data_IF_316047287230
#
_entry.id   IF_316047287230
#
_cell.length_a   1.000
_cell.length_b   1.000
_cell.length_c   1.000
_cell.angle_alpha   90.00
_cell.angle_beta   90.00
_cell.angle_gamma   90.00
#
_symmetry.space_group_name_H-M   'P 1'
#
loop_
_entity.id
_entity.type
_entity.pdbx_description
1 polymer ?
#
# COMPACT_ATOMS: atom_id res chain seq x y z
N UNK A 1 0.64 -33.57 -51.74
CA UNK A 1 2.16 -32.66 -50.87
C UNK A 1 2.74 -31.25 -50.47
N UNK A 2 1.86 -30.39 -51.37
CA UNK A 2 2.25 -28.97 -51.73
C UNK A 2 1.49 -27.96 -51.22
N UNK A 3 0.21 -28.43 -50.38
CA UNK A 3 -0.44 -27.52 -49.77
C UNK A 3 -0.34 -27.34 -48.22
N UNK A 4 0.35 -28.14 -47.65
CA UNK A 4 0.49 -28.25 -46.21
C UNK A 4 2.07 -27.56 -45.68
N UNK A 5 2.86 -26.62 -46.65
CA UNK A 5 4.02 -25.92 -46.24
C UNK A 5 3.29 -24.20 -46.67
N UNK A 6 2.58 -24.25 -47.09
CA UNK A 6 1.68 -22.64 -47.47
C UNK A 6 0.96 -22.46 -46.33
N UNK A 7 0.45 -23.07 -45.36
CA UNK A 7 -0.22 -22.78 -43.99
C UNK A 7 0.49 -22.48 -42.91
N UNK A 8 1.68 -23.33 -42.81
CA UNK A 8 2.48 -23.01 -41.25
C UNK A 8 3.29 -21.55 -41.78
N UNK A 9 4.08 -21.36 -43.11
CA UNK A 9 4.75 -20.09 -43.52
C UNK A 9 3.65 -19.09 -43.37
N UNK A 10 2.79 -18.74 -43.29
CA UNK A 10 1.57 -17.52 -43.38
C UNK A 10 1.58 -17.56 -41.32
N UNK A 11 1.50 -18.53 -40.71
CA UNK A 11 1.32 -18.59 -39.17
C UNK A 11 2.62 -18.05 -38.53
N UNK A 12 3.50 -18.37 -38.92
CA UNK A 12 4.28 -17.59 -38.04
C UNK A 12 4.71 -16.20 -38.69
N UNK A 13 4.00 -16.10 -40.18
CA UNK A 13 5.15 -14.39 -40.45
C UNK A 13 3.87 -13.17 -39.31
N UNK A 14 2.64 -14.08 -39.04
CA UNK A 14 1.93 -13.02 -38.48
C UNK A 14 2.31 -12.45 -37.26
N UNK A 15 2.90 -13.87 -36.63
CA UNK A 15 3.57 -13.87 -35.35
C UNK A 15 4.66 -12.72 -34.82
N UNK A 16 5.23 -12.80 -36.17
CA UNK A 16 6.76 -12.33 -35.97
C UNK A 16 6.14 -10.26 -36.36
N UNK A 17 5.47 -10.23 -37.26
CA UNK A 17 4.88 -8.95 -37.77
C UNK A 17 3.96 -8.20 -36.48
N UNK A 18 3.30 -9.25 -35.51
CA UNK A 18 2.37 -8.28 -34.15
C UNK A 18 3.93 -8.23 -33.33
N UNK A 19 4.99 -9.03 -33.17
CA UNK A 19 5.84 -8.23 -32.22
C UNK A 19 6.93 -7.32 -32.61
N UNK A 20 7.26 -6.97 -34.00
CA UNK A 20 7.64 -6.44 -34.18
C UNK A 20 6.90 -4.65 -34.62
N UNK A 21 5.62 -4.85 -34.48
CA UNK A 21 4.77 -3.61 -34.86
C UNK A 21 4.40 -2.93 -33.47
N UNK A 22 4.44 -3.98 -32.38
CA UNK A 22 4.14 -3.38 -30.63
C UNK A 22 5.48 -3.22 -30.07
N UNK A 23 6.69 -3.91 -30.71
CA UNK A 23 8.16 -2.97 -30.77
C UNK A 23 7.78 -1.46 -30.91
N UNK A 24 7.46 -1.38 -32.19
CA UNK A 24 7.98 0.25 -32.84
C UNK A 24 6.90 0.88 -32.06
N UNK A 25 5.76 0.71 -31.46
CA UNK A 25 4.64 1.31 -31.15
C UNK A 25 5.29 1.89 -29.93
N UNK A 26 5.51 1.14 -28.72
CA UNK A 26 6.11 1.44 -27.65
C UNK A 26 7.41 2.40 -27.78
N UNK A 27 8.18 2.09 -28.57
CA UNK A 27 9.81 3.05 -28.53
C UNK A 27 8.81 4.57 -28.83
N UNK A 28 8.05 4.37 -30.01
CA UNK A 28 7.06 5.47 -30.45
C UNK A 28 6.76 6.64 -28.84
N UNK A 29 6.21 5.86 -28.16
CA UNK A 29 5.45 6.55 -27.00
C UNK A 29 6.59 6.81 -25.68
N UNK A 30 8.02 6.47 -26.26
CA UNK A 30 8.65 7.04 -25.51
C UNK A 30 10.10 8.10 -25.81
N UNK A 31 9.63 8.66 -26.96
CA UNK A 31 10.32 9.85 -27.54
C UNK A 31 10.50 10.97 -26.97
N UNK A 32 11.51 11.20 -27.08
CA UNK A 32 11.76 12.44 -26.07
C UNK A 32 11.59 12.14 -24.45
N UNK A 33 11.26 10.69 -23.85
CA UNK A 33 11.42 10.53 -22.67
C UNK A 33 12.58 10.12 -22.23
N UNK A 34 13.12 10.62 -21.14
CA UNK A 34 13.79 9.83 -20.29
C UNK A 34 13.32 9.32 -19.10
N UNK A 35 14.20 7.79 -18.79
CA UNK A 35 13.56 7.20 -17.75
C UNK A 35 13.44 5.78 -17.62
N UNK A 36 13.58 4.86 -16.49
CA UNK A 36 13.39 3.59 -16.27
C UNK A 36 11.70 3.43 -16.65
N UNK A 37 11.63 2.52 -17.54
CA UNK A 37 10.35 1.96 -18.28
C UNK A 37 10.45 0.24 -18.10
N UNK A 38 9.17 -0.46 -18.03
CA UNK A 38 8.63 -2.01 -18.16
C UNK A 38 8.00 -1.71 -19.18
N UNK A 39 7.85 -2.59 -20.03
CA UNK A 39 6.70 -3.34 -21.37
C UNK A 39 6.34 -4.74 -20.71
N UNK A 40 5.38 -4.56 -20.16
CA UNK A 40 4.48 -5.89 -19.59
C UNK A 40 3.66 -6.25 -20.77
N UNK A 41 4.13 -7.30 -21.13
CA UNK A 41 3.29 -7.91 -22.69
C UNK A 41 2.26 -8.92 -22.27
N UNK A 42 1.33 -8.84 -22.24
CA UNK A 42 0.48 -9.90 -21.79
C UNK A 42 -0.67 -10.50 -23.05
N UNK A 43 -2.06 -11.34 -22.65
CA UNK A 43 -2.82 -12.12 -23.47
C UNK A 43 -3.33 -10.75 -24.30
N UNK A 44 -3.45 -9.69 -23.72
CA UNK A 44 -4.60 -8.51 -24.52
C UNK A 44 -3.74 -6.99 -24.80
N UNK A 45 -2.63 -7.38 -24.64
CA UNK A 45 -1.66 -6.85 -25.28
C UNK A 45 -0.24 -6.06 -24.31
N UNK A 46 0.27 -4.81 -24.72
CA UNK A 46 1.35 -4.63 -23.97
C UNK A 46 1.17 -3.16 -23.12
N UNK A 47 1.44 -3.13 -21.89
CA UNK A 47 1.14 -2.17 -21.11
C UNK A 47 2.67 -1.47 -20.69
N UNK A 48 2.49 -0.76 -21.21
CA UNK A 48 3.80 0.01 -20.76
C UNK A 48 3.68 0.87 -19.45
N UNK A 49 4.70 0.98 -18.58
CA UNK A 49 5.11 1.13 -17.43
C UNK A 49 6.19 2.71 -17.23
N UNK A 50 6.11 3.64 -17.26
CA UNK A 50 7.12 4.43 -15.89
C UNK A 50 7.40 4.05 -14.56
N UNK A 51 9.24 3.46 -14.47
CA UNK A 51 8.99 3.16 -13.10
C UNK A 51 9.72 4.18 -11.88
N UNK A 52 9.42 4.79 -11.38
CA UNK A 52 9.95 5.50 -10.49
C UNK A 52 10.77 5.23 -9.56
N UNK A 53 12.37 4.66 -9.87
CA UNK A 53 13.40 4.36 -9.45
C UNK A 53 14.14 5.50 -8.84
N UNK A 54 13.72 6.69 -8.78
CA UNK A 54 14.05 7.83 -7.41
C UNK A 54 13.31 7.87 -6.52
N UNK A 55 11.68 7.34 -6.45
CA UNK A 55 11.01 7.75 -5.53
C UNK A 55 10.93 6.31 -5.06
N UNK A 56 10.80 5.60 -5.19
CA UNK A 56 10.61 4.19 -4.93
C UNK A 56 12.36 3.20 -4.89
N UNK A 57 13.38 3.19 -5.17
CA UNK A 57 14.25 2.15 -5.03
C UNK A 57 14.13 1.38 -4.91
N UNK A 58 14.03 0.95 -3.63
CA UNK A 58 14.22 -0.54 -3.15
C UNK A 58 12.57 -2.12 -3.95
N UNK A 59 11.61 -0.88 -4.26
CA UNK A 59 10.65 -1.59 -4.84
C UNK A 59 11.09 -1.80 -6.04
N UNK A 60 11.70 -0.87 -6.78
CA UNK A 60 11.90 -0.67 -8.29
C UNK A 60 12.90 -1.83 -8.92
N UNK A 61 14.12 -1.88 -7.71
CA UNK A 61 15.20 -2.70 -7.86
C UNK A 61 14.48 -3.98 -7.39
N UNK A 62 13.71 -4.23 -6.61
CA UNK A 62 12.96 -5.56 -6.20
C UNK A 62 11.99 -6.10 -8.02
N UNK A 63 11.32 -5.09 -8.85
CA UNK A 63 10.56 -5.75 -9.49
C UNK A 63 11.72 -6.00 -10.79
N UNK A 64 12.08 -5.03 -11.28
CA UNK A 64 13.34 -4.98 -12.38
C UNK A 64 14.37 -6.48 -12.19
N UNK A 65 15.15 -6.46 -10.72
CA UNK A 65 15.57 -7.64 -10.33
C UNK A 65 15.04 -9.08 -10.50
N UNK A 66 13.56 -9.21 -10.84
CA UNK A 66 12.75 -10.39 -10.71
C UNK A 66 12.14 -10.48 -12.16
N UNK A 67 12.12 -9.14 -12.56
CA UNK A 67 11.56 -9.48 -14.12
C UNK A 67 13.18 -9.80 -15.07
N UNK A 68 14.41 -9.17 -14.78
CA UNK A 68 15.44 -9.92 -15.14
C UNK A 68 16.24 -10.73 -14.79
N UNK A 69 15.84 -11.28 -13.63
CA UNK A 69 16.26 -12.10 -13.10
C UNK A 69 18.17 -12.43 -12.25
N UNK A 70 17.91 -10.88 -12.08
CA UNK A 70 19.36 -10.98 -11.21
C UNK A 70 18.98 -11.44 -9.89
N UNK A 71 17.94 -11.08 -8.98
CA UNK A 71 17.64 -10.95 -7.81
C UNK A 71 17.67 -12.99 -7.55
N UNK A 72 18.49 -13.39 -6.57
CA UNK A 72 18.54 -14.30 -6.30
C UNK A 72 17.18 -15.80 -6.13
N UNK A 73 16.10 -14.95 -5.52
CA UNK A 73 14.18 -15.69 -5.78
C UNK A 73 14.52 -15.93 -7.11
N UNK A 74 15.04 -15.16 -8.21
CA UNK A 74 14.57 -15.33 -9.72
C UNK A 74 15.22 -16.66 -10.29
N UNK A 75 16.31 -17.13 -9.32
CA UNK A 75 17.11 -18.66 -9.81
C UNK A 75 17.95 -18.00 -11.42
N UNK A 76 18.17 -16.91 -12.04
CA UNK A 76 18.41 -16.63 -12.85
C UNK A 76 17.37 -17.08 -14.38
N UNK A 77 16.16 -16.48 -13.91
CA UNK A 77 15.03 -16.62 -14.70
C UNK A 77 14.33 -15.49 -14.77
N UNK A 78 14.09 -15.05 -15.93
CA UNK A 78 12.46 -14.18 -15.76
C UNK A 78 11.56 -14.16 -14.73
N UNK A 79 10.86 -13.77 -13.29
CA UNK A 79 10.44 -14.21 -12.89
C UNK A 79 8.86 -14.16 -13.34
N UNK A 80 8.22 -13.44 -13.74
CA UNK A 80 7.38 -12.74 -14.03
C UNK A 80 6.85 -13.46 -15.29
N UNK A 81 7.30 -14.19 -16.14
CA UNK A 81 7.53 -14.46 -17.62
C UNK A 81 6.41 -15.70 -17.53
N UNK A 82 5.10 -16.07 -17.87
CA UNK A 82 3.99 -16.91 -18.21
C UNK A 82 3.04 -16.92 -16.85
N UNK A 83 3.20 -15.74 -15.34
CA UNK A 83 2.59 -15.65 -14.31
C UNK A 83 1.21 -15.30 -14.98
N UNK A 84 -0.19 -15.40 -14.39
CA UNK A 84 -0.92 -14.61 -14.46
C UNK A 84 -1.41 -13.02 -13.73
N UNK A 85 -2.14 -12.81 -14.07
CA UNK A 85 -3.22 -11.58 -13.05
C UNK A 85 -4.40 -12.65 -12.53
N UNK A 86 -4.05 -13.27 -11.61
CA UNK A 86 -4.86 -14.11 -10.48
C UNK A 86 -6.33 -13.43 -10.04
N UNK A 87 -5.93 -12.00 -9.82
CA UNK A 87 -7.13 -11.13 -9.17
C UNK A 87 -7.30 -10.16 -9.77
N UNK A 88 -8.49 -9.93 -10.79
CA UNK A 88 -8.89 -9.09 -11.34
C UNK A 88 -10.36 -8.44 -11.11
N UNK A 89 -10.26 -7.25 -10.56
CA UNK A 89 -11.90 -6.32 -9.94
C UNK A 89 -12.24 -5.43 -10.72
N UNK A 90 -13.24 -5.08 -11.63
CA UNK A 90 -14.01 -3.79 -12.52
C UNK A 90 -13.91 -2.89 -11.55
N UNK A 91 -13.57 -1.86 -12.18
CA UNK A 91 -13.38 -0.57 -11.68
C UNK A 91 -12.76 -0.40 -10.13
N UNK A 92 -11.44 -1.14 -10.30
CA UNK A 92 -10.59 -1.14 -9.23
C UNK A 92 -9.07 -1.35 -10.15
N UNK A 93 -8.55 -2.61 -9.98
CA UNK A 93 -7.72 -2.94 -10.32
C UNK A 93 -7.11 -4.26 -11.48
N UNK A 94 -6.05 -4.71 -11.57
CA UNK A 94 -5.75 -6.21 -11.82
C UNK A 94 -4.48 -6.44 -11.25
N UNK A 95 -4.60 -7.21 -10.69
CA UNK A 95 -3.30 -7.68 -9.59
C UNK A 95 -2.31 -9.29 -10.43
N UNK A 96 -1.04 -9.00 -10.29
CA UNK A 96 -0.88 -9.87 -10.58
C UNK A 96 1.11 -9.98 -9.88
N UNK A 97 2.06 -11.30 -10.59
CA UNK A 97 2.80 -11.53 -9.90
C UNK A 97 3.02 -12.35 -8.76
N UNK A 98 2.16 -13.47 -8.78
CA UNK A 98 1.79 -14.33 -7.41
C UNK A 98 2.59 -15.45 -8.55
N UNK A 99 3.62 -16.38 -8.20
CA UNK A 99 4.44 -17.70 -8.75
C UNK A 99 3.35 -18.76 -8.78
N UNK A 100 2.39 -18.66 -7.52
CA UNK A 100 1.32 -19.76 -7.33
C UNK A 100 -0.10 -19.62 -7.78
N UNK A 101 -0.57 -18.24 -8.28
CA UNK A 101 -1.55 -17.85 -8.72
C UNK A 101 -2.42 -17.88 -8.20
N UNK A 102 -2.52 -18.23 -6.19
CA UNK A 102 -3.69 -18.30 -5.54
C UNK A 102 -3.75 -17.11 -4.58
N UNK A 103 -3.04 -15.39 -4.65
CA UNK A 103 -2.86 -14.50 -4.08
C UNK A 103 -1.97 -14.53 -2.82
N UNK A 104 -1.20 -15.63 -2.74
CA UNK A 104 -0.62 -16.45 -1.24
C UNK A 104 1.11 -16.39 -1.81
N UNK A 105 1.33 -16.66 -2.69
CA UNK A 105 2.65 -16.78 -3.32
C UNK A 105 3.28 -15.85 -3.37
N UNK A 106 5.05 -15.62 -3.61
CA UNK A 106 5.84 -14.68 -3.67
C UNK A 106 7.18 -14.96 -3.87
N UNK A 107 8.10 -14.96 -4.10
CA UNK A 107 9.76 -14.66 -4.08
C UNK A 107 9.88 -15.32 -2.79
N UNK A 108 10.04 -15.35 -1.98
CA UNK A 108 10.16 -16.61 -0.50
C UNK A 108 11.05 -15.20 0.29
N UNK A 109 10.59 -14.23 0.22
CA UNK A 109 11.01 -13.40 0.91
C UNK A 109 9.86 -12.00 0.97
N UNK A 110 9.78 -11.21 2.29
CA UNK A 110 9.16 -9.98 2.41
C UNK A 110 10.30 -8.54 2.43
N UNK A 111 9.80 -7.24 2.15
CA UNK A 111 10.29 -6.24 2.23
C UNK A 111 9.60 -4.91 2.90
N UNK A 112 10.43 -3.79 3.59
CA UNK A 112 9.82 -2.66 3.79
C UNK A 112 8.98 -1.73 2.52
N UNK A 113 7.60 -1.25 3.34
CA UNK A 113 7.38 0.01 2.10
C UNK A 113 8.05 0.92 2.27
N UNK A 114 7.91 1.69 1.07
CA UNK A 114 8.39 3.12 1.01
C UNK A 114 7.60 4.43 1.09
N UNK A 115 6.96 4.97 2.15
CA UNK A 115 5.38 5.37 2.13
C UNK A 115 5.80 6.63 1.87
N UNK A 116 7.22 7.07 2.31
CA UNK A 116 7.53 8.68 1.62
C UNK A 116 8.03 8.65 0.43
N UNK A 117 7.15 8.12 -0.79
CA UNK A 117 7.65 8.66 -1.94
C UNK A 117 7.02 10.03 -2.74
N UNK A 118 5.97 10.56 -1.80
CA UNK A 118 5.10 11.69 -2.57
C UNK A 118 4.26 11.19 -3.63
N UNK A 119 3.95 10.08 -3.74
CA UNK A 119 3.10 9.23 -4.42
C UNK A 119 1.72 8.93 -3.97
N UNK A 120 0.36 9.45 -4.50
CA UNK A 120 -0.58 9.00 -4.33
C UNK A 120 -1.74 8.77 -5.71
N UNK A 121 -2.57 7.82 -5.41
CA UNK A 121 -3.56 6.64 -6.42
C UNK A 121 -4.53 8.06 -6.74
N UNK A 122 -4.34 8.90 -7.39
CA UNK A 122 -4.78 10.15 -7.56
C UNK A 122 -5.86 9.77 -9.04
N UNK A 123 -5.26 9.12 -9.60
CA UNK A 123 -5.94 8.64 -11.25
C UNK A 123 -5.84 7.09 -11.21
N UNK A 124 -6.14 6.41 -12.41
CA UNK A 124 -5.83 5.18 -12.79
C UNK A 124 -4.76 5.05 -13.53
N UNK A 125 -4.17 3.85 -13.34
CA UNK A 125 -2.71 3.43 -14.04
C UNK A 125 -1.64 3.43 -13.09
N UNK A 126 -1.91 3.60 -11.60
CA UNK A 126 -0.99 3.42 -10.32
C UNK A 126 -0.30 2.13 -10.80
N UNK A 127 0.81 1.97 -10.66
CA UNK A 127 1.59 0.18 -10.73
C UNK A 127 2.52 0.44 -9.13
N UNK A 128 1.84 -0.61 -8.07
CA UNK A 128 1.95 -0.40 -6.99
C UNK A 128 1.91 -1.76 -5.95
N UNK A 129 2.46 -2.22 -5.15
CA UNK A 129 2.47 -3.53 -3.95
C UNK A 129 1.62 -4.20 -3.70
N UNK A 130 0.91 -5.37 -4.20
CA UNK A 130 0.33 -5.62 -3.25
C UNK A 130 0.67 -6.58 -2.28
N UNK A 131 0.34 -6.03 -1.00
CA UNK A 131 0.79 -6.80 0.60
C UNK A 131 -0.51 -7.36 1.02
N UNK A 132 0.18 -8.08 2.03
CA UNK A 132 -1.02 -8.47 3.34
C UNK A 132 -0.69 -7.69 4.70
N UNK A 133 -0.42 -6.01 4.57
CA UNK A 133 -0.03 -5.34 5.62
C UNK A 133 1.36 -5.01 5.78
N UNK A 134 1.44 -4.06 6.43
CA UNK A 134 2.81 -2.90 6.73
C UNK A 134 4.14 -4.14 6.57
N UNK A 135 5.23 -3.92 5.53
CA UNK A 135 6.33 -4.05 5.21
C UNK A 135 5.88 -5.89 4.42
N UNK A 136 4.98 -6.19 4.12
CA UNK A 136 5.17 -7.21 3.44
C UNK A 136 5.24 -7.99 2.22
N UNK A 137 5.53 -6.91 1.23
CA UNK A 137 6.24 -6.51 -0.01
C UNK A 137 6.66 -7.61 -0.38
N UNK A 138 6.55 -8.20 -1.62
CA UNK A 138 6.86 -9.35 -2.21
C UNK A 138 7.04 -9.45 -3.39
N UNK A 139 6.79 -10.04 -4.68
CA UNK A 139 6.50 -10.03 -6.12
C UNK A 139 5.39 -9.39 -6.54
N UNK A 140 4.16 -9.62 -6.08
CA UNK A 140 2.85 -9.36 -6.21
C UNK A 140 2.82 -7.84 -6.08
N UNK A 141 1.97 -7.36 -8.23
CA UNK A 141 2.11 -6.12 -7.86
C UNK A 141 0.03 -5.75 -8.16
N UNK A 142 -0.19 -4.77 -8.50
CA UNK A 142 -1.57 -4.03 -9.41
C UNK A 142 -1.26 -3.03 -9.66
N UNK A 143 -2.47 -2.98 -10.70
CA UNK A 143 -2.09 -1.91 -11.62
C UNK A 143 -3.64 -0.99 -11.67
N UNK A 144 -4.09 0.23 -11.12
CA UNK A 144 -5.51 0.65 -10.82
C UNK A 144 -5.98 1.27 -12.17
N UNK A 145 -7.57 0.91 -12.12
CA UNK A 145 -8.16 0.96 -13.26
C UNK A 145 -8.96 2.37 -13.19
N UNK A 146 -8.66 3.03 -11.76
CA UNK A 146 -9.51 4.31 -11.36
C UNK A 146 -8.62 4.61 -10.40
N UNK A 147 -9.18 5.88 -10.15
CA UNK A 147 -8.19 6.66 -8.77
C UNK A 147 -8.70 5.46 -7.04
N UNK A 148 -7.86 5.17 -6.14
CA UNK A 148 -7.89 4.74 -5.17
C UNK A 148 -7.32 5.28 -4.02
N UNK A 149 -8.04 6.19 -3.63
CA UNK A 149 -7.05 7.30 -3.04
C UNK A 149 -6.90 6.42 -1.29
N UNK A 150 -7.67 5.70 -1.16
CA UNK A 150 -7.94 4.89 0.68
C UNK A 150 -6.64 3.81 0.48
N UNK A 151 -6.20 3.68 -0.76
CA UNK A 151 -5.17 3.16 -0.60
C UNK A 151 -3.53 3.58 -0.76
N UNK A 152 -3.69 4.90 -0.36
CA UNK A 152 -2.46 5.71 -0.38
C UNK A 152 -1.95 5.36 1.06
N UNK A 153 -0.76 5.46 1.28
CA UNK A 153 0.79 5.39 2.15
C UNK A 153 0.07 3.51 2.72
N UNK A 154 -0.52 2.72 2.06
CA UNK A 154 -0.74 1.40 2.58
C UNK A 154 -0.19 0.46 1.63
N UNK A 155 0.44 1.00 0.47
CA UNK A 155 0.76 0.32 -1.07
C UNK A 155 1.76 1.49 -1.82
N UNK A 156 3.02 1.08 -1.77
CA UNK A 156 4.24 1.44 -2.14
C UNK A 156 3.74 1.57 -3.77
N UNK A 157 3.57 2.97 -4.44
CA UNK A 157 3.27 2.89 -5.58
C UNK A 157 4.94 3.59 -6.19
N UNK A 158 5.23 2.50 -7.40
CA UNK A 158 6.57 2.31 -8.04
C UNK A 158 6.52 2.95 -9.19
N UNK A 159 5.31 3.17 -10.02
CA UNK A 159 5.36 3.22 -11.40
C UNK A 159 3.88 3.98 -11.59
N UNK A 160 3.75 4.18 -13.18
CA UNK A 160 2.26 4.77 -13.67
C UNK A 160 2.52 4.19 -14.98
N UNK A 161 1.00 3.58 -15.96
CA UNK A 161 0.90 3.96 -16.92
C UNK A 161 1.55 4.84 -17.59
N UNK A 162 2.59 4.69 -18.60
CA UNK A 162 2.60 5.76 -19.72
C UNK A 162 1.62 6.82 -20.54
N UNK A 163 0.72 5.70 -21.16
CA UNK A 163 -0.33 6.05 -21.76
C UNK A 163 -2.02 5.67 -21.78
N UNK A 164 -2.33 6.61 -22.60
CA UNK A 164 -4.02 6.29 -22.53
C UNK A 164 -4.14 4.85 -23.39
N UNK A 165 -3.53 4.35 -24.57
CA UNK A 165 -3.31 3.10 -24.89
C UNK A 165 -2.91 1.81 -24.03
N UNK A 166 -1.97 2.00 -23.36
CA UNK A 166 -2.00 0.74 -22.26
C UNK A 166 -2.60 0.75 -20.97
N UNK A 167 -3.33 1.90 -21.01
CA UNK A 167 -4.76 1.79 -19.94
C UNK A 167 -5.52 1.18 -20.88
N UNK A 168 -5.78 1.41 -22.13
CA UNK A 168 -6.99 0.58 -22.53
C UNK A 168 -6.67 -1.00 -22.04
N UNK A 169 -5.08 -1.50 -22.67
CA UNK A 169 -5.25 -2.96 -22.05
C UNK A 169 -4.89 -2.99 -20.86
N UNK A 170 -4.87 -2.23 -19.83
CA UNK A 170 -5.12 -2.64 -18.54
C UNK A 170 -6.41 -2.70 -18.34
N UNK A 171 -7.52 -1.75 -18.43
CA UNK A 171 -8.92 -2.55 -18.77
C UNK A 171 -9.27 -3.56 -19.43
N UNK A 172 -8.54 -4.12 -20.14
CA UNK A 172 -9.46 -5.54 -21.10
C UNK A 172 -8.83 -6.73 -20.35
N UNK A 173 -7.90 -6.06 -19.22
CA UNK A 173 -7.28 -7.83 -18.36
C UNK A 173 -8.11 -8.53 -17.79
N UNK A 174 -8.65 -10.05 -18.15
CA UNK A 174 -9.46 -10.40 -17.08
C UNK A 174 -8.91 -11.27 -16.40
N UNK A 175 -9.36 -12.34 -15.28
CA UNK A 175 -8.38 -12.92 -14.45
C UNK A 175 -8.17 -13.75 -15.43
N UNK A 176 -7.01 -14.39 -14.96
CA UNK A 176 -6.62 -15.61 -15.17
C UNK A 176 -5.68 -15.12 -16.58
N UNK A 177 -5.72 -14.23 -16.79
CA UNK A 177 -4.79 -13.60 -18.44
C UNK A 177 -3.28 -13.83 -18.35
N UNK A 178 -2.69 -13.85 -19.24
CA UNK A 178 -1.23 -14.61 -19.20
C UNK A 178 -0.30 -13.28 -19.00
N UNK A 179 0.52 -12.84 -18.03
CA UNK A 179 2.19 -11.89 -18.54
C UNK A 179 2.81 -12.35 -19.17
N UNK A 180 3.12 -12.16 -20.66
CA UNK A 180 3.86 -13.26 -21.61
C UNK A 180 5.56 -12.87 -21.22
N UNK A 181 5.74 -11.61 -21.07
CA UNK A 181 6.76 -11.21 -20.61
C UNK A 181 6.96 -9.89 -19.67
N UNK A 182 7.34 -9.67 -19.06
CA UNK A 182 8.70 -8.05 -18.73
C UNK A 182 9.19 -7.96 -19.15
N UNK A 183 9.77 -6.44 -19.77
CA UNK A 183 10.65 -6.46 -20.48
C UNK A 183 11.22 -4.76 -20.11
N UNK A 184 12.59 -4.11 -19.33
CA UNK A 184 13.11 -3.33 -18.98
C UNK A 184 13.31 -2.45 -20.19
N UNK A 185 13.47 -1.03 -19.73
CA UNK A 185 13.84 -0.24 -20.79
C UNK A 185 14.52 1.09 -20.23
N UNK A 186 15.33 1.32 -19.98
CA UNK A 186 16.73 2.35 -19.54
C UNK A 186 16.79 3.31 -20.60
N UNK A 187 16.60 4.77 -20.65
CA UNK A 187 16.83 5.59 -21.76
C UNK A 187 17.36 6.58 -20.87
N UNK A 188 17.97 7.53 -21.44
CA UNK A 188 19.33 8.33 -20.61
C UNK A 188 20.21 7.34 -19.73
N UNK A 189 21.66 8.75 -19.50
CA UNK A 189 22.47 8.04 -18.27
C UNK A 189 21.79 7.57 -17.00
N UNK A 190 20.78 8.38 -16.14
CA UNK A 190 20.76 7.76 -15.24
C UNK A 190 19.83 5.99 -14.95
N UNK A 191 18.97 6.18 -16.02
CA UNK A 191 18.79 5.24 -16.48
C UNK A 191 19.25 3.84 -16.35
N UNK A 192 20.01 4.04 -17.82
CA UNK A 192 21.03 3.36 -17.75
C UNK A 192 22.14 2.81 -16.99
N UNK A 193 22.91 3.60 -15.94
CA UNK A 193 23.72 3.49 -15.07
C UNK A 193 22.37 2.91 -13.56
N UNK A 194 21.41 2.77 -13.61
CA UNK A 194 20.45 1.67 -13.20
C UNK A 194 20.46 0.26 -12.75
N UNK A 195 20.66 -0.37 -11.52
CA UNK A 195 21.35 -1.84 -11.56
C UNK A 195 20.28 -2.02 -10.50
N UNK A 196 19.66 -3.47 -10.49
CA UNK A 196 18.92 -4.28 -9.65
C UNK A 196 19.42 -5.49 -9.61
N UNK A 197 21.03 -5.76 -8.78
CA UNK A 197 21.25 -7.21 -8.06
C UNK A 197 20.93 -7.30 -6.98
N UNK A 198 21.15 -8.28 -6.43
CA UNK A 198 20.76 -8.60 -4.91
C UNK A 198 21.52 -7.72 -4.09
N UNK A 199 22.71 -7.68 -4.19
CA UNK A 199 23.76 -6.38 -3.35
C UNK A 199 22.84 -5.34 -3.03
N UNK A 200 22.54 -4.55 -4.55
CA UNK A 200 21.82 -3.40 -5.01
C UNK A 200 20.34 -3.46 -3.69
N UNK A 201 19.84 -4.69 -4.01
CA UNK A 201 18.43 -5.19 -3.13
C UNK A 201 18.38 -4.82 -1.36
N UNK A 202 19.17 -5.65 -0.96
CA UNK A 202 20.31 -5.75 0.35
C UNK A 202 20.58 -4.23 0.88
N UNK A 203 21.24 -3.41 -0.02
CA UNK A 203 21.89 -2.44 0.50
C UNK A 203 20.47 -1.32 0.59
N UNK A 204 19.60 -1.52 0.26
CA UNK A 204 18.20 -0.45 0.29
C UNK A 204 17.29 -0.92 1.05
N UNK A 205 17.39 -2.25 2.02
CA UNK A 205 16.32 -2.44 2.58
C UNK A 205 16.71 -1.59 4.00
N UNK A 206 17.70 -2.12 4.78
CA UNK A 206 17.45 -0.56 5.96
C UNK A 206 17.82 0.61 5.46
N UNK A 207 17.84 1.21 4.39
CA UNK A 207 17.47 2.45 4.32
C UNK A 207 15.63 2.80 4.40
N UNK A 208 15.41 2.05 3.40
CA UNK A 208 13.82 1.88 3.73
C UNK A 208 13.18 1.44 4.99
N UNK A 209 13.72 0.69 5.70
CA UNK A 209 13.36 0.26 6.93
C UNK A 209 13.19 2.02 7.76
N UNK A 210 14.28 2.60 7.41
CA UNK A 210 14.80 3.31 8.36
C UNK A 210 13.92 4.86 7.92
N UNK A 211 13.40 4.67 6.56
CA UNK A 211 12.47 5.79 6.26
C UNK A 211 11.02 5.41 6.67
N UNK A 212 10.29 4.46 6.56
CA UNK A 212 9.47 3.56 7.67
C UNK A 212 9.33 4.49 9.09
N UNK A 213 10.41 3.80 9.70
CA UNK A 213 10.43 4.53 10.61
C UNK A 213 10.35 5.97 11.76
N UNK A 214 10.81 6.95 10.42
CA UNK A 214 11.40 7.95 10.44
C UNK A 214 9.74 8.72 9.64
N UNK A 215 8.97 8.50 9.06
CA UNK A 215 7.97 8.53 8.66
C UNK A 215 6.31 8.07 10.36
N UNK A 216 6.59 6.89 10.15
CA UNK A 216 5.51 6.48 11.11
C UNK A 216 6.28 7.82 12.40
N UNK A 217 7.46 8.05 13.22
CA UNK A 217 7.46 8.96 13.75
C UNK A 217 6.98 10.78 13.47
N UNK A 218 7.50 11.11 12.05
CA UNK A 218 6.88 12.25 11.94
C UNK A 218 5.17 12.20 11.88
N UNK A 219 3.84 11.01 11.86
CA UNK A 219 2.96 11.03 12.12
C UNK A 219 2.45 11.33 13.34
N UNK A 220 3.25 10.61 13.94
CA UNK A 220 2.52 10.76 15.38
C UNK A 220 3.38 12.19 16.53
N UNK A 221 4.51 12.47 16.04
CA UNK A 221 4.50 14.26 15.83
C UNK A 221 3.97 15.20 15.67
N UNK A 222 2.85 14.65 14.15
CA UNK A 222 1.72 16.10 13.91
C UNK A 222 0.48 15.61 14.55
N UNK A 223 0.20 14.30 15.33
CA UNK A 223 -0.88 13.91 16.07
C UNK A 223 -0.95 14.37 17.54
N UNK A 224 0.05 14.14 17.90
CA UNK A 224 0.66 14.97 19.76
C UNK A 224 0.90 16.85 19.58
N UNK A 225 1.02 17.35 17.86
CA UNK A 225 1.16 18.92 18.72
C UNK A 225 -0.24 19.61 19.44
N UNK A 226 0.53 19.89 20.23
CA UNK A 226 -0.22 21.18 21.06
C UNK A 226 -0.77 19.82 21.94
N UNK A 227 -0.52 18.71 21.87
CA UNK A 227 -0.89 17.53 23.72
C UNK A 227 -0.55 17.62 24.41
N UNK A 228 -0.62 17.67 25.71
CA UNK A 228 -0.05 17.28 27.06
C UNK A 228 0.02 15.98 27.24
N UNK A 229 0.87 15.58 28.33
CA UNK A 229 1.57 14.27 28.22
C UNK A 229 1.67 13.98 29.77
N UNK A 230 0.78 12.66 29.89
CA UNK A 230 0.85 11.90 31.15
C UNK A 230 1.92 10.92 31.51
N UNK A 231 2.01 10.79 32.85
CA UNK A 231 3.77 10.28 32.76
C UNK A 231 3.60 8.80 32.88
N UNK A 232 2.61 8.20 32.44
CA UNK A 232 2.88 7.11 31.69
C UNK A 232 2.76 7.26 30.28
N UNK A 233 2.93 7.71 29.70
CA UNK A 233 2.85 8.29 28.23
C UNK A 233 1.91 8.70 27.38
N UNK A 234 0.67 8.45 27.78
CA UNK A 234 -0.60 9.25 27.15
C UNK A 234 -0.19 10.70 26.67
N UNK A 235 -0.88 11.31 25.28
CA UNK A 235 -0.87 12.42 25.06
C UNK A 235 -2.40 12.80 24.94
N UNK A 236 -2.54 13.92 25.34
CA UNK A 236 -3.98 14.24 25.41
C UNK A 236 -4.44 15.70 25.29
N UNK A 237 -5.36 15.73 24.86
CA UNK A 237 -5.27 17.84 24.30
C UNK A 237 -7.26 17.91 25.29
N UNK A 238 -7.34 18.85 26.10
CA UNK A 238 -9.13 19.04 26.20
C UNK A 238 -9.01 19.76 25.32
N UNK A 239 -10.17 19.70 24.52
CA UNK A 239 -10.82 20.52 22.89
C UNK A 239 -12.01 20.92 22.85
N UNK A 240 -12.93 20.82 24.25
CA UNK A 240 -14.22 21.55 24.91
C UNK A 240 -13.74 20.67 26.63
N UNK A 241 -13.93 22.33 27.13
CA UNK A 241 -14.06 21.39 28.73
C UNK A 241 -15.50 21.71 28.92
N UNK A 242 -15.63 20.33 30.30
CA UNK A 242 -16.79 19.78 30.64
C UNK A 242 -17.08 20.55 32.19
N UNK A 243 -18.14 20.00 32.54
CA UNK A 243 -18.87 20.79 33.73
C UNK A 243 -18.40 20.07 34.81
N UNK A 244 -18.32 20.04 36.53
CA UNK A 244 -18.67 19.53 37.35
C UNK A 244 -16.73 18.80 37.61
N UNK A 245 -16.94 17.66 38.47
CA UNK A 245 -15.64 17.02 38.91
C UNK A 245 -15.47 15.83 37.77
N UNK A 246 -14.21 15.73 37.76
CA UNK A 246 -13.77 13.98 37.38
C UNK A 246 -14.51 12.56 37.96
N UNK A 247 -14.99 11.99 36.39
CA UNK A 247 -15.59 10.68 36.67
C UNK A 247 -15.40 10.70 37.76
N UNK A 248 -13.85 9.87 37.75
CA UNK A 248 -13.16 8.59 38.26
C UNK A 248 -13.83 7.45 38.20
N UNK A 249 -13.35 6.41 38.78
CA UNK A 249 -13.37 4.94 38.96
C UNK A 249 -14.49 4.61 39.19
N UNK A 250 -15.25 3.12 38.77
CA UNK A 250 -16.90 2.32 39.48
C UNK A 250 -18.09 3.54 38.77
N UNK A 251 -18.06 4.18 37.65
CA UNK A 251 -19.02 4.98 37.36
C UNK A 251 -19.27 4.36 36.25
N UNK A 252 -20.37 3.97 35.92
CA UNK A 252 -21.25 3.62 34.44
C UNK A 252 -20.77 5.33 33.31
N UNK A 253 -20.45 5.00 32.22
CA UNK A 253 -20.85 6.45 31.60
C UNK A 253 -20.96 6.11 30.01
N UNK A 254 -21.21 7.06 29.58
CA UNK A 254 -21.40 7.03 27.42
C UNK A 254 -20.65 8.11 27.10
N UNK A 255 -20.08 7.54 26.33
CA UNK A 255 -19.20 8.15 25.65
C UNK A 255 -19.57 8.27 23.85
N UNK A 256 -19.33 9.44 23.47
CA UNK A 256 -19.29 9.50 22.13
C UNK A 256 -17.78 9.50 21.60
N UNK A 257 -17.52 8.53 20.26
CA UNK A 257 -15.96 8.61 19.93
C UNK A 257 -15.82 8.52 18.69
N UNK A 258 -14.69 8.90 18.13
CA UNK A 258 -13.71 7.98 16.77
C UNK A 258 -12.44 7.72 17.10
N UNK A 259 -12.15 6.66 16.71
CA UNK A 259 -11.22 6.08 16.89
C UNK A 259 -10.24 5.76 15.56
N UNK A 260 -8.60 6.25 15.20
CA UNK A 260 -7.89 6.69 14.14
C UNK A 260 -6.96 6.22 14.49
N UNK A 261 -6.08 5.81 12.84
CA UNK A 261 -4.19 5.62 13.53
C UNK A 261 -3.75 6.99 13.76
N UNK A 262 -2.64 7.41 13.73
CA UNK A 262 -1.84 8.93 13.04
C UNK A 262 -2.06 9.34 11.38
N UNK A 263 -2.08 8.01 11.03
CA UNK A 263 -2.24 8.55 9.42
C UNK A 263 -3.72 8.53 9.33
N UNK A 264 -4.70 9.13 10.11
CA UNK A 264 -6.21 9.50 9.57
C UNK A 264 -7.27 8.55 9.84
N UNK A 265 -6.86 7.16 9.61
CA UNK A 265 -7.34 5.92 8.94
C UNK A 265 -8.40 5.70 10.13
N UNK A 266 -9.68 6.14 10.11
CA UNK A 266 -10.18 5.67 11.27
C UNK A 266 -10.81 4.37 11.09
N UNK A 267 -10.86 3.39 12.31
CA UNK A 267 -10.68 1.73 12.51
C UNK A 267 -12.30 1.80 13.54
N UNK A 268 -12.92 3.00 14.10
CA UNK A 268 -13.76 2.82 14.81
C UNK A 268 -14.25 3.85 15.03
N UNK A 269 -15.54 4.46 15.57
CA UNK A 269 -16.59 5.24 15.92
C UNK A 269 -17.80 5.28 16.06
N UNK A 270 -18.81 6.24 16.91
CA UNK A 270 -20.04 6.26 16.96
C UNK A 270 -20.75 7.07 15.62
N UNK A 271 -22.25 6.58 15.80
CA UNK A 271 -22.82 7.83 15.04
C UNK A 271 -23.02 9.33 14.49
N UNK A 272 -22.21 9.95 15.45
CA UNK A 272 -22.11 11.56 16.26
C UNK A 272 -20.81 11.43 14.71
N UNK A 273 -19.96 10.85 14.94
CA UNK A 273 -18.82 11.06 13.71
C UNK A 273 -18.65 10.25 13.14
N UNK A 274 -19.54 9.10 12.75
CA UNK A 274 -19.37 8.35 11.00
C UNK A 274 -21.12 8.08 11.23
N UNK A 275 -21.25 8.08 9.51
CA UNK A 275 -22.66 8.21 9.66
C UNK A 275 -23.57 6.51 9.78
N UNK A 276 -22.40 5.76 9.40
CA UNK A 276 -21.95 4.14 9.49
C UNK A 276 -21.74 3.60 10.62
N UNK A 277 -21.60 4.29 12.22
CA UNK A 277 -20.74 4.32 13.19
C UNK A 277 -21.66 3.76 14.14
N UNK A 278 -21.28 3.00 15.29
CA UNK A 278 -22.06 2.65 16.28
C UNK A 278 -22.83 3.69 17.60
N UNK A 279 -23.77 2.75 18.02
CA UNK A 279 -23.87 3.88 19.03
C UNK A 279 -23.03 3.76 19.98
N UNK A 280 -23.08 5.04 20.80
CA UNK A 280 -22.62 5.50 21.93
C UNK A 280 -22.37 4.09 22.96
N UNK A 281 -21.01 4.72 23.25
CA UNK A 281 -19.96 3.18 23.95
C UNK A 281 -20.72 3.67 25.28
N UNK A 282 -20.69 2.41 25.92
CA UNK A 282 -21.43 2.69 27.13
C UNK A 282 -20.30 1.36 27.85
N UNK A 283 -19.54 1.84 29.05
CA UNK A 283 -19.05 0.89 30.13
C UNK A 283 -18.66 1.38 31.43
N UNK A 284 -18.14 0.75 32.20
CA UNK A 284 -17.31 0.89 34.16
C UNK A 284 -16.47 1.36 33.73
N UNK A 285 -15.92 2.69 33.92
CA UNK A 285 -14.78 3.16 34.21
C UNK A 285 -13.80 2.48 35.37
N UNK A 286 -12.45 2.43 35.07
CA UNK A 286 -11.76 0.93 36.06
C UNK A 286 -11.95 -0.01 35.99
N UNK A 287 -13.12 -0.67 35.03
CA UNK A 287 -13.07 -2.00 35.20
C UNK A 287 -12.84 -2.98 34.43
N UNK A 288 -11.10 -2.72 33.80
CA UNK A 288 -10.88 -3.03 32.16
C UNK A 288 -11.52 -3.94 31.64
N UNK A 289 -12.90 -3.09 31.32
CA UNK A 289 -13.61 -3.28 29.97
C UNK A 289 -13.12 -2.70 28.45
N UNK A 290 -11.91 -1.30 29.03
CA UNK A 290 -11.73 -0.85 27.51
C UNK A 290 -10.01 -0.96 27.47
N UNK A 291 -9.25 -0.38 26.73
CA UNK A 291 -7.80 -0.38 26.66
C UNK A 291 -6.74 0.50 27.81
N UNK A 292 -6.17 0.18 28.40
CA UNK A 292 -5.74 1.12 29.55
C UNK A 292 -5.62 2.51 29.61
N UNK A 293 -5.28 2.83 28.35
CA UNK A 293 -4.69 4.15 28.12
C UNK A 293 -6.15 4.66 27.67
N UNK A 294 -7.08 4.36 27.15
CA UNK A 294 -8.60 5.16 26.89
C UNK A 294 -9.46 4.92 28.54
N UNK A 295 -9.27 4.25 29.21
CA UNK A 295 -9.95 3.86 30.35
C UNK A 295 -9.31 5.43 31.50
N UNK A 296 -8.00 5.02 31.82
CA UNK A 296 -7.61 5.92 32.20
C UNK A 296 -7.50 7.42 32.10
N UNK A 297 -8.03 7.92 31.07
CA UNK A 297 -8.33 8.82 30.13
C UNK A 297 -9.41 9.23 30.39
N UNK A 298 -10.33 8.92 30.24
CA UNK A 298 -11.97 8.67 30.55
C UNK A 298 -12.22 9.26 31.87
N UNK A 299 -11.44 8.06 32.91
CA UNK A 299 -11.91 8.58 34.25
C UNK A 299 -11.37 9.92 34.77
N UNK A 300 -10.78 10.75 34.19
CA UNK A 300 -10.46 12.44 34.61
C UNK A 300 -10.95 12.82 33.62
N UNK A 301 -11.98 12.59 33.07
CA UNK A 301 -12.75 13.87 32.28
C UNK A 301 -14.14 13.93 33.07
N UNK A 302 -14.68 15.04 32.95
CA UNK A 302 -15.59 15.67 32.76
C UNK A 302 -16.87 15.68 31.92
N UNK A 303 -18.09 15.82 32.28
CA UNK A 303 -19.15 15.33 31.62
C UNK A 303 -19.32 16.91 30.61
N UNK A 304 -19.58 16.48 30.04
CA UNK A 304 -19.85 17.34 28.13
C UNK A 304 -18.28 17.64 27.82
N UNK A 305 -17.21 17.28 28.53
CA UNK A 305 -15.99 17.19 27.98
C UNK A 305 -15.63 16.76 26.49
N UNK A 306 -14.90 17.36 25.81
CA UNK A 306 -14.16 16.53 24.48
C UNK A 306 -12.94 16.71 24.56
N UNK A 307 -12.45 15.94 24.75
CA UNK A 307 -10.71 15.05 24.66
C UNK A 307 -10.42 14.52 23.15
N UNK A 308 -9.12 15.27 22.94
CA UNK A 308 -8.49 14.48 22.23
C UNK A 308 -7.23 13.49 22.66
N UNK A 309 -7.01 11.91 22.76
CA UNK A 309 -6.38 11.50 23.26
C UNK A 309 -5.34 10.28 22.29
N UNK A 310 -3.63 10.16 22.89
CA UNK A 310 -3.16 9.66 21.65
C UNK A 310 -1.86 8.76 22.61
N UNK A 311 -2.93 7.07 22.63
CA UNK A 311 -2.07 6.44 23.60
C UNK A 311 -1.11 5.50 22.80
N UNK A 312 0.12 5.38 23.58
CA UNK A 312 1.13 4.34 23.14
C UNK A 312 0.69 3.29 22.78
N UNK A 313 1.26 2.25 22.33
CA UNK A 313 0.83 0.62 21.82
C UNK A 313 0.93 0.11 23.28
N UNK A 314 1.89 0.14 24.21
CA UNK A 314 1.54 -0.60 25.42
C UNK A 314 0.31 -0.43 26.74
N UNK A 315 -0.28 0.76 26.15
CA UNK A 315 -1.86 0.83 26.83
C UNK A 315 -2.87 0.74 25.81
N UNK A 316 -2.74 0.35 24.52
CA UNK A 316 -3.67 0.17 23.75
C UNK A 316 -3.77 -1.32 23.11
N UNK A 317 -3.03 -1.84 22.05
CA UNK A 317 -3.23 -3.21 21.27
C UNK A 317 -1.80 -3.73 21.36
N UNK A 318 -0.72 -3.43 21.56
CA UNK A 318 0.50 -3.82 21.74
C UNK A 318 0.92 -4.48 20.60
N UNK A 319 1.67 -4.92 20.75
CA UNK A 319 2.94 -5.56 19.44
C UNK A 319 1.93 -6.28 18.70
N UNK A 320 0.72 -6.79 18.90
CA UNK A 320 0.11 -8.00 18.16
C UNK A 320 -1.20 -7.11 17.72
N UNK A 321 -1.67 -5.77 17.46
CA UNK A 321 -2.33 -5.32 16.90
C UNK A 321 -3.82 -5.91 17.28
N UNK A 322 -4.76 -5.29 16.16
CA UNK A 322 -5.93 -5.98 15.55
C UNK A 322 -5.95 -5.74 13.93
N UNK A 323 -5.34 -6.68 13.40
CA UNK A 323 -5.53 -7.01 12.14
C UNK A 323 -6.55 -7.05 11.09
N UNK A 324 -7.39 -7.48 12.24
CA UNK A 324 -9.11 -7.72 11.29
C UNK A 324 -9.92 -6.17 11.74
N UNK A 325 -9.11 -5.42 12.37
CA UNK A 325 -9.81 -3.70 12.19
C UNK A 325 -8.93 -2.90 11.44
N UNK A 326 -7.73 -3.69 11.32
CA UNK A 326 -6.72 -2.64 10.13
C UNK A 326 -5.99 -2.11 11.38
N UNK A 327 -5.70 -2.56 12.24
CA UNK A 327 -4.82 -2.27 13.42
C UNK A 327 -3.35 -2.51 13.53
N UNK A 328 -2.26 -2.30 12.99
CA UNK A 328 -1.18 -2.75 13.09
C UNK A 328 -0.49 -3.25 14.69
N UNK A 329 0.38 -3.95 14.73
CA UNK A 329 1.24 -4.44 15.97
C UNK A 329 1.93 -3.27 16.26
N UNK A 330 2.03 -2.51 17.32
CA UNK A 330 3.10 -1.16 17.67
C UNK A 330 2.86 0.02 17.47
N UNK A 331 1.20 -0.08 17.12
CA UNK A 331 0.84 1.15 16.62
C UNK A 331 -0.03 2.33 18.15
N UNK A 332 0.31 3.43 17.60
CA UNK A 332 -0.24 4.67 18.24
C UNK A 332 -1.63 4.77 18.06
N UNK A 333 -2.91 4.84 19.17
CA UNK A 333 -4.09 4.84 18.99
C UNK A 333 -4.24 6.06 19.26
N UNK A 334 -5.50 6.80 18.05
CA UNK A 334 -6.16 8.30 18.27
C UNK A 334 -7.10 8.48 18.33
N UNK A 335 -7.88 9.03 19.79
CA UNK A 335 -9.21 9.04 19.80
C UNK A 335 -9.63 10.83 20.07
N UNK A 336 -10.64 10.77 19.78
CA UNK A 336 -11.58 11.92 19.97
C UNK A 336 -12.83 11.27 20.37
N UNK A 337 -12.87 12.04 21.77
CA UNK A 337 -14.01 11.43 22.94
C UNK A 337 -14.52 12.81 23.84
N UNK A 338 -15.70 12.39 23.34
CA UNK A 338 -16.90 13.23 24.04
C UNK A 338 -17.89 12.44 25.28
N UNK A 339 -17.56 12.88 26.59
CA UNK A 339 -18.17 12.15 27.54
C UNK A 339 -19.60 12.89 27.66
N UNK A 340 -21.05 11.96 27.57
CA UNK A 340 -22.06 12.01 27.29
C UNK A 340 -23.07 12.46 29.22
N UNK A 341 -22.43 11.00 29.69
CA UNK A 341 -22.76 11.02 31.15
C UNK A 341 -22.15 10.25 31.60
#
# INVERSE_FOLDING_TARGET
MKKFLSTILLATAILATGCAQSKGKNMKALEGKEGLFANISTSKGDILVELFYKQAPLTVTNFVGLAEGTLDAAKGKKFYDGLKFHRVIADFMIQGGDPEGTGRGGPGYKFPDEPVNGLVFDKPGKLAMANAGPGTNGSQFFITHVPTDWLNYKHTIFGEVVDAESQKVVNAVAQDDVIKSVTIIRKGADAEAFKATQADFDKLVPVATDAVKKFKEAQIAEVIQGCEKTSNGVYFQIVKEGSGNAIGNGKKVTCEYQGYLPDGQIFDASKKFHPQGHEPLEFVVGAGQMIPGFDQMVSQMKVGETRKMVIPPELAYGSHGIPQAGIPGDSYICFDVTLVK
#
